data_IF_619771046821
#
_entry.id   IF_619771046821
#
_cell.length_a   1.000
_cell.length_b   1.000
_cell.length_c   1.000
_cell.angle_alpha   90.00
_cell.angle_beta   90.00
_cell.angle_gamma   90.00
#
_symmetry.space_group_name_H-M   'P 1'
#
loop_
_entity.id
_entity.type
_entity.pdbx_description
1 polymer ?
#
# COMPACT_ATOMS: atom_id res chain seq x y z
N UNK A 1 -11.08 -13.68 -6.31
CA UNK A 1 -10.83 -12.41 -5.93
C UNK A 1 -9.41 -12.00 -6.92
N UNK A 2 -9.57 -11.07 -7.50
CA UNK A 2 -8.20 -10.38 -8.11
C UNK A 2 -7.53 -9.88 -7.39
N UNK A 3 -5.87 -10.25 -6.83
CA UNK A 3 -5.09 -9.92 -6.29
C UNK A 3 -4.89 -8.00 -7.00
N UNK A 4 -4.32 -7.39 -6.12
CA UNK A 4 -3.94 -5.59 -6.06
C UNK A 4 -2.40 -6.02 -6.24
N UNK A 5 -2.38 -4.96 -6.85
CA UNK A 5 -0.77 -5.10 -6.80
C UNK A 5 0.13 -3.40 -7.06
N UNK A 6 1.04 -3.09 -5.73
CA UNK A 6 1.34 -1.36 -6.03
C UNK A 6 2.54 -1.47 -6.36
N UNK A 7 3.43 -0.92 -6.98
CA UNK A 7 4.83 -0.37 -6.54
C UNK A 7 5.68 -0.74 -5.05
N UNK A 8 6.07 -0.91 -4.69
CA UNK A 8 6.74 -0.93 -3.26
C UNK A 8 7.25 0.97 -3.32
N UNK A 9 6.65 1.51 -2.19
CA UNK A 9 7.59 2.56 -1.92
C UNK A 9 8.31 3.00 -0.90
N UNK A 10 9.30 3.61 -0.96
CA UNK A 10 10.05 3.58 -0.12
C UNK A 10 10.29 5.30 0.81
N UNK A 11 9.15 5.57 0.77
CA UNK A 11 8.63 6.71 1.81
C UNK A 11 8.01 6.26 2.89
N UNK A 12 8.41 6.44 4.27
CA UNK A 12 8.35 5.87 5.14
C UNK A 12 7.06 5.51 5.72
N UNK A 13 6.24 6.91 5.35
CA UNK A 13 4.72 7.30 5.67
C UNK A 13 4.14 6.28 5.43
N UNK A 14 4.37 5.93 4.01
CA UNK A 14 3.55 5.10 2.53
C UNK A 14 4.01 3.43 3.29
N UNK A 15 5.20 3.21 3.34
CA UNK A 15 5.39 1.70 4.03
C UNK A 15 4.86 1.89 5.09
N UNK A 16 4.09 2.82 6.33
CA UNK A 16 3.43 2.25 7.67
C UNK A 16 2.05 2.54 6.94
N UNK A 17 1.63 2.52 6.22
CA UNK A 17 -0.17 2.71 5.46
C UNK A 17 -0.20 1.07 4.87
N UNK A 18 1.51 0.89 3.88
CA UNK A 18 1.11 -0.76 3.71
C UNK A 18 1.12 -1.50 4.56
N UNK A 19 1.94 -1.51 5.40
CA UNK A 19 2.09 -2.32 6.86
C UNK A 19 0.66 -2.65 7.80
N UNK A 20 -0.37 -1.50 7.86
CA UNK A 20 -1.79 -1.44 8.17
C UNK A 20 -2.21 -2.17 8.05
N UNK A 21 -2.51 -2.18 6.39
CA UNK A 21 -3.55 -2.33 5.64
C UNK A 21 -3.88 -3.93 5.29
N UNK A 22 -2.67 -4.94 5.79
CA UNK A 22 -2.58 -6.08 5.72
C UNK A 22 -2.64 -7.20 4.44
N UNK A 23 -1.61 -6.57 4.08
CA UNK A 23 -1.11 -6.94 2.85
C UNK A 23 0.66 -7.72 2.79
N UNK A 24 0.91 -8.60 1.63
CA UNK A 24 2.97 -8.89 1.71
C UNK A 24 3.38 -8.03 1.06
N UNK A 25 4.99 -8.30 1.19
CA UNK A 25 5.94 -7.71 -0.11
C UNK A 25 5.82 -8.90 -1.21
N UNK A 26 6.11 -8.89 -2.19
CA UNK A 26 6.39 -9.69 -3.11
C UNK A 26 7.69 -9.75 -4.41
N UNK A 27 8.16 -9.63 -5.22
CA UNK A 27 8.93 -9.55 -6.29
C UNK A 27 8.49 -9.52 -7.73
N UNK A 28 8.72 -8.84 -8.47
CA UNK A 28 8.36 -9.14 -9.63
C UNK A 28 9.31 -9.79 -10.36
N UNK A 29 9.31 -10.87 -11.50
CA UNK A 29 10.33 -11.11 -12.48
C UNK A 29 11.43 -10.53 -12.39
N UNK A 30 11.30 -9.35 -13.02
CA UNK A 30 12.72 -8.59 -12.84
C UNK A 30 12.89 -8.23 -11.56
N UNK A 31 12.62 -8.83 -10.53
CA UNK A 31 13.53 -8.27 -8.83
C UNK A 31 12.77 -6.78 -8.37
N UNK A 32 12.02 -6.57 -8.78
CA UNK A 32 11.14 -4.72 -8.51
C UNK A 32 10.59 -5.28 -7.19
N UNK A 33 10.38 -4.76 -5.78
CA UNK A 33 9.25 -5.11 -5.37
C UNK A 33 8.29 -4.50 -5.20
N UNK A 34 7.53 -5.42 -4.81
CA UNK A 34 5.90 -4.92 -5.03
C UNK A 34 5.51 -4.65 -3.74
N UNK A 35 4.06 -4.47 -3.31
CA UNK A 35 3.03 -4.37 -2.37
C UNK A 35 1.99 -5.10 -3.08
N UNK A 36 1.67 -6.16 -2.21
CA UNK A 36 0.47 -7.53 -2.99
C UNK A 36 -0.89 -7.27 -1.69
N UNK A 37 -1.66 -6.92 -2.27
CA UNK A 37 -2.96 -6.97 -1.71
C UNK A 37 -3.38 -8.15 -1.94
N UNK A 38 -4.23 -8.82 -1.20
CA UNK A 38 -5.08 -9.82 -1.48
C UNK A 38 -6.65 -10.08 -1.58
N UNK A 39 -7.11 -8.84 -1.41
CA UNK A 39 -8.40 -8.46 -1.41
C UNK A 39 -8.91 -6.90 -1.51
N UNK A 40 -9.85 -6.31 -2.23
CA UNK A 40 -10.03 -4.90 -2.42
C UNK A 40 -10.08 -4.55 -1.20
N UNK A 41 -10.70 -4.79 0.35
CA UNK A 41 -10.49 -4.64 1.57
C UNK A 41 -9.40 -3.53 2.00
N UNK A 42 -8.22 -4.55 1.79
CA UNK A 42 -6.83 -4.26 2.35
C UNK A 42 -6.28 -3.09 1.52
N UNK A 43 -6.46 -3.24 0.00
CA UNK A 43 -6.61 -1.68 -0.85
C UNK A 43 -7.56 -0.29 -0.55
N UNK A 44 -8.51 -0.87 -0.32
CA UNK A 44 -9.25 0.25 0.19
C UNK A 44 -8.73 1.19 1.38
N UNK A 45 -8.68 0.00 2.66
CA UNK A 45 -7.75 0.29 3.90
C UNK A 45 -6.54 1.35 3.85
N UNK A 46 -5.43 0.78 2.46
CA UNK A 46 -4.42 1.60 2.44
C UNK A 46 -4.75 3.33 1.65
N UNK A 47 -6.19 3.50 1.00
CA UNK A 47 -6.24 4.29 0.06
C UNK A 47 -6.85 5.36 1.40
N UNK A 48 -7.83 4.82 2.60
CA UNK A 48 -8.11 5.58 3.58
C UNK A 48 -7.15 5.92 4.24
N UNK A 49 -5.73 5.43 4.95
CA UNK A 49 -4.83 5.89 5.32
C UNK A 49 -3.97 7.35 4.43
N UNK A 50 -3.56 7.07 3.34
CA UNK A 50 -3.20 8.06 2.29
C UNK A 50 -4.02 9.10 2.39
N UNK A 51 -5.30 8.96 2.44
CA UNK A 51 -6.06 9.90 2.21
C UNK A 51 -6.19 11.21 3.31
N UNK A 52 -6.12 10.51 4.77
CA UNK A 52 -6.18 10.96 6.14
C UNK A 52 -4.94 11.85 6.17
N UNK A 53 -3.31 11.43 5.64
CA UNK A 53 -2.45 12.17 5.73
C UNK A 53 -2.39 13.51 4.64
N UNK A 54 -3.05 13.42 3.66
CA UNK A 54 -2.87 14.42 2.64
C UNK A 54 -4.35 15.44 3.40
N UNK A 55 -4.68 15.03 4.13
CA UNK A 55 -5.76 16.24 4.68
C UNK A 55 -5.16 16.50 5.94
N UNK A 56 -4.80 16.01 6.67
CA UNK A 56 -3.66 16.37 7.63
C UNK A 56 -2.30 17.57 7.38
N UNK A 57 -1.77 17.49 6.53
CA UNK A 57 -0.69 18.39 5.74
C UNK A 57 -1.27 19.85 5.19
N UNK A 58 -2.71 19.46 4.86
CA UNK A 58 -2.92 20.88 4.19
C UNK A 58 -3.80 22.02 5.50
N UNK A 59 -3.91 21.41 6.75
CA UNK A 59 -4.30 21.88 7.96
C UNK A 59 -3.70 22.66 8.47
#
# INVERSE_FOLDING_TARGET
MHPIQIVFSEHPIDQRHLGQSGGSISFTACGLPVFHFENREQFQAYLLLKEEVKRNENG
#
